data_IF_886681052532
#
_entry.id   IF_886681052532
#
_cell.length_a   1.000
_cell.length_b   1.000
_cell.length_c   1.000
_cell.angle_alpha   90.00
_cell.angle_beta   90.00
_cell.angle_gamma   90.00
#
_symmetry.space_group_name_H-M   'P 1'
#
loop_
_entity.id
_entity.type
_entity.pdbx_description
1 polymer ?
#
# COMPACT_ATOMS: atom_id res chain seq x y z
N UNK A 1 -34.09 15.86 20.34
CA UNK A 1 -33.24 16.06 19.29
C UNK A 1 -32.09 16.19 19.68
N UNK A 2 -31.67 16.93 21.29
CA UNK A 2 -30.46 16.58 22.10
C UNK A 2 -29.91 15.39 22.03
N UNK A 3 -30.30 14.42 22.40
CA UNK A 3 -29.72 13.20 23.10
C UNK A 3 -29.17 12.51 21.93
N UNK A 4 -29.68 12.27 20.66
CA UNK A 4 -29.46 11.43 19.67
C UNK A 4 -28.14 12.07 19.14
N UNK A 5 -28.30 13.49 19.19
CA UNK A 5 -26.87 13.93 18.87
C UNK A 5 -25.22 13.40 19.44
N UNK A 6 -25.83 13.57 20.88
CA UNK A 6 -24.79 12.91 21.82
C UNK A 6 -24.69 11.72 22.18
N UNK A 7 -25.25 10.82 21.36
CA UNK A 7 -25.26 9.61 21.38
C UNK A 7 -24.45 8.97 19.97
N UNK A 8 -24.66 9.79 18.97
CA UNK A 8 -24.33 9.56 17.80
C UNK A 8 -22.44 9.89 17.81
N UNK A 9 -22.42 11.20 18.60
CA UNK A 9 -21.29 12.16 18.76
C UNK A 9 -20.23 11.02 19.58
N UNK A 10 -20.84 10.01 20.74
CA UNK A 10 -20.17 9.29 21.40
C UNK A 10 -19.66 7.49 20.60
N UNK A 11 -20.83 7.56 19.70
CA UNK A 11 -20.25 5.90 18.69
C UNK A 11 -19.20 6.86 17.92
N UNK A 12 -19.08 7.96 17.57
CA UNK A 12 -18.02 8.36 16.48
C UNK A 12 -16.89 8.20 16.94
N UNK A 13 -17.03 9.20 18.26
CA UNK A 13 -15.28 8.86 19.21
C UNK A 13 -15.14 7.35 19.25
N UNK A 14 -15.98 6.54 19.73
CA UNK A 14 -15.50 5.19 20.36
C UNK A 14 -14.99 4.61 18.64
N UNK A 15 -15.91 4.93 17.46
CA UNK A 15 -15.37 4.42 16.53
C UNK A 15 -13.80 5.01 15.52
N UNK A 16 -13.08 5.95 16.39
CA UNK A 16 -11.92 6.28 16.22
C UNK A 16 -11.09 5.11 16.16
N UNK A 17 -10.88 3.90 15.38
CA UNK A 17 -9.04 3.39 15.63
C UNK A 17 -8.71 3.83 14.67
N UNK A 18 -7.06 3.92 15.38
CA UNK A 18 -6.13 4.04 14.55
C UNK A 18 -5.98 3.25 14.07
N UNK A 19 -5.67 3.62 12.68
CA UNK A 19 -5.84 2.77 11.28
C UNK A 19 -4.12 2.97 11.60
N UNK A 20 -3.42 2.05 11.83
CA UNK A 20 -1.35 1.67 11.58
C UNK A 20 -1.19 1.10 10.78
N UNK A 21 -1.85 2.14 9.38
CA UNK A 21 -1.39 1.28 7.70
C UNK A 21 0.00 2.12 7.93
N UNK A 22 1.15 0.94 7.74
CA UNK A 22 2.92 0.73 7.35
C UNK A 22 2.31 0.16 6.11
N UNK A 23 2.97 0.89 4.76
CA UNK A 23 3.99 0.45 3.80
C UNK A 23 4.98 0.24 4.06
N UNK A 24 6.04 -1.00 4.23
CA UNK A 24 7.07 -1.80 4.56
C UNK A 24 7.61 -1.90 3.26
N UNK A 25 8.32 -1.63 2.35
CA UNK A 25 9.52 -2.51 1.90
C UNK A 25 11.10 -2.03 1.83
N UNK A 26 12.03 -2.89 1.41
CA UNK A 26 12.48 -4.18 2.15
C UNK A 26 13.97 -3.90 2.18
N UNK A 27 14.36 -4.85 3.50
CA UNK A 27 15.71 -4.53 3.53
C UNK A 27 16.55 -5.69 2.07
N UNK A 28 16.04 -6.23 1.09
CA UNK A 28 16.86 -7.28 0.45
C UNK A 28 16.25 -6.82 -0.89
N UNK A 29 17.25 -6.01 -1.91
CA UNK A 29 17.64 -5.82 -2.96
C UNK A 29 17.66 -6.73 -4.15
N UNK A 30 17.15 -8.12 -4.96
CA UNK A 30 17.74 -8.68 -5.59
C UNK A 30 17.86 -8.41 -6.72
N UNK A 31 17.08 -7.60 -7.46
CA UNK A 31 17.45 -7.15 -9.09
C UNK A 31 16.18 -5.69 -8.99
N UNK A 32 16.83 -4.75 -10.12
CA UNK A 32 15.95 -3.76 -10.51
C UNK A 32 15.76 -4.10 -12.21
N UNK A 33 14.39 -4.76 -13.18
CA UNK A 33 14.80 -4.89 -14.22
C UNK A 33 13.93 -4.32 -14.80
N UNK A 34 13.74 -3.99 -16.12
CA UNK A 34 12.52 -3.31 -17.35
C UNK A 34 11.99 -4.84 -17.70
N UNK A 35 11.16 -5.31 -16.94
CA UNK A 35 10.03 -6.80 -16.85
C UNK A 35 8.83 -5.56 -16.23
N UNK A 36 7.92 -5.69 -17.12
CA UNK A 36 6.51 -5.21 -17.25
C UNK A 36 5.74 -5.86 -16.80
N UNK A 37 4.50 -6.20 -16.47
CA UNK A 37 3.54 -7.08 -16.76
C UNK A 37 2.83 -6.74 -18.30
N UNK A 38 2.75 -5.55 -18.51
CA UNK A 38 2.27 -5.55 -20.04
C UNK A 38 3.69 -5.52 -21.22
N UNK A 39 2.79 -5.72 -21.82
CA UNK A 39 3.90 -6.46 -23.34
C UNK A 39 3.88 -5.35 -23.79
N UNK A 40 5.24 -5.17 -24.46
CA UNK A 40 5.62 -3.67 -25.52
C UNK A 40 6.28 -4.49 -26.17
N UNK A 41 5.88 -4.99 -27.36
CA UNK A 41 6.32 -5.63 -28.47
C UNK A 41 7.32 -4.87 -28.96
N UNK A 42 8.38 -5.41 -29.52
CA UNK A 42 9.66 -4.54 -30.27
C UNK A 42 10.30 -3.36 -29.40
N UNK A 43 9.68 -3.22 -28.06
CA UNK A 43 10.73 -2.33 -27.77
C UNK A 43 10.74 -2.81 -26.05
N UNK A 44 12.27 -2.13 -25.36
CA UNK A 44 12.45 -2.71 -24.06
C UNK A 44 11.26 -2.07 -23.45
N UNK A 45 10.96 -2.35 -22.45
CA UNK A 45 9.97 -1.80 -21.21
C UNK A 45 9.86 -0.80 -20.85
N UNK A 46 9.20 0.60 -20.99
CA UNK A 46 9.36 1.74 -20.48
C UNK A 46 9.20 1.84 -19.15
N UNK A 47 8.97 0.78 -17.85
CA UNK A 47 8.88 1.01 -16.99
C UNK A 47 10.16 0.08 -15.93
N UNK A 48 10.61 0.31 -15.00
CA UNK A 48 11.45 -0.56 -14.46
C UNK A 48 10.60 -1.08 -12.86
N UNK A 49 11.05 -1.72 -12.25
CA UNK A 49 10.51 -2.93 -11.42
C UNK A 49 11.63 -2.93 -10.28
N UNK A 50 11.06 -2.72 -9.41
CA UNK A 50 12.16 -3.45 -7.63
C UNK A 50 11.97 -4.80 -7.80
N UNK A 51 12.72 -5.46 -8.22
CA UNK A 51 12.48 -6.88 -7.06
C UNK A 51 12.96 -7.27 -5.96
N UNK A 52 12.43 -7.29 -5.46
CA UNK A 52 12.24 -7.45 -3.87
C UNK A 52 12.54 -9.13 -3.14
N UNK A 53 13.33 -9.10 -2.58
CA UNK A 53 13.60 -10.81 -1.90
C UNK A 53 14.86 -11.57 -1.97
N UNK A 54 14.88 -12.70 -2.41
CA UNK A 54 15.88 -13.60 -2.25
C UNK A 54 16.19 -14.09 -1.26
N UNK A 55 16.72 -15.65 -1.26
CA UNK A 55 16.95 -16.54 -0.12
C UNK A 55 17.77 -16.11 0.74
N UNK A 56 16.93 -15.93 2.07
CA UNK A 56 17.49 -15.51 3.21
C UNK A 56 18.96 -16.43 3.64
#
# INVERSE_FOLDING_TARGET
MLPAFGALLATALLAVRGVHGLIRFPCSQLVTERFDPLVTPGQVSPHLHQIVGGNA
#
